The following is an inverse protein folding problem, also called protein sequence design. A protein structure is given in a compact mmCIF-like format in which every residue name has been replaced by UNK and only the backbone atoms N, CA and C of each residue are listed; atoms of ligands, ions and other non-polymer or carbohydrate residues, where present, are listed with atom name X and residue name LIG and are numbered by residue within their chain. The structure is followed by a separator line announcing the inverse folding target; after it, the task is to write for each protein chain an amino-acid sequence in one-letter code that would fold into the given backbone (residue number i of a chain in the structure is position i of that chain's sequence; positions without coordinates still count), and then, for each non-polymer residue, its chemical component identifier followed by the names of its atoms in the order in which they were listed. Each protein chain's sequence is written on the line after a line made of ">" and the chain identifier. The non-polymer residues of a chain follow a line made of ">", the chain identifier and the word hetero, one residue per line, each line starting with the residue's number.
data_IF_777518277790
#
_entry.id   IF_777518277790
#
_cell.length_a   1.000
_cell.length_b   1.000
_cell.length_c   1.000
_cell.angle_alpha   90.00
_cell.angle_beta   90.00
_cell.angle_gamma   90.00
#
_symmetry.space_group_name_H-M   'P 1'
#
loop_
_entity.id
_entity.type
_entity.pdbx_description
1 polymer ?
#
# COMPACT_ATOMS: atom_id res chain seq x y z
N UNK A 1 31.70 23.70 -2.14
CA UNK A 1 31.00 22.11 -2.17
C UNK A 1 30.49 23.34 -3.98
N UNK A 2 29.63 23.72 -4.14
CA UNK A 2 28.75 23.73 -5.53
C UNK A 2 29.98 24.01 -6.55
N UNK A 3 30.65 24.38 -6.36
CA UNK A 3 31.83 24.97 -7.34
C UNK A 3 32.36 23.85 -7.66
N UNK A 4 32.82 23.47 -7.25
CA UNK A 4 33.54 21.95 -7.26
C UNK A 4 32.35 20.79 -8.29
N UNK A 5 31.30 20.57 -8.00
CA UNK A 5 30.19 20.27 -8.50
C UNK A 5 29.45 20.67 -10.08
N UNK A 6 30.24 21.96 -10.00
CA UNK A 6 29.86 22.39 -11.35
C UNK A 6 30.77 23.33 -12.30
N UNK A 7 31.19 23.04 -11.56
CA UNK A 7 32.81 23.10 -12.67
C UNK A 7 33.18 22.08 -14.02
N UNK A 8 33.63 23.13 -15.05
CA UNK A 8 33.71 22.76 -16.55
C UNK A 8 35.09 21.97 -16.98
N UNK A 9 36.30 21.93 -15.79
CA UNK A 9 37.43 21.35 -16.11
C UNK A 9 37.08 19.77 -16.40
N UNK A 10 38.22 19.33 -17.29
CA UNK A 10 38.11 17.78 -17.41
C UNK A 10 38.75 17.20 -16.33
N UNK A 11 39.58 16.91 -15.47
CA UNK A 11 40.15 16.71 -14.79
C UNK A 11 38.99 16.57 -13.65
N UNK A 12 38.66 17.26 -13.24
CA UNK A 12 37.39 17.36 -11.74
C UNK A 12 36.06 16.96 -12.76
N UNK A 13 35.93 16.71 -13.71
CA UNK A 13 34.50 15.97 -14.38
C UNK A 13 34.72 14.68 -14.44
N UNK A 14 36.60 13.95 -14.81
CA UNK A 14 36.49 12.78 -14.36
C UNK A 14 35.88 12.15 -13.35
N UNK A 15 36.82 13.09 -11.95
CA UNK A 15 36.56 12.70 -10.83
C UNK A 15 35.05 12.53 -10.14
N UNK A 16 34.77 13.91 -10.49
CA UNK A 16 33.09 13.67 -10.14
C UNK A 16 32.07 12.83 -10.39
N UNK A 17 32.49 11.80 -11.52
CA UNK A 17 31.89 10.37 -12.83
C UNK A 17 31.85 9.65 -11.75
N UNK A 18 33.35 9.77 -10.56
CA UNK A 18 33.16 8.41 -9.48
C UNK A 18 32.34 8.78 -8.34
N UNK A 19 31.77 10.03 -8.00
CA UNK A 19 30.39 10.07 -7.24
C UNK A 19 29.58 9.82 -7.46
N UNK A 20 28.80 9.79 -8.96
CA UNK A 20 27.60 9.24 -9.39
C UNK A 20 27.88 7.89 -9.33
N UNK A 21 28.89 7.31 -9.50
CA UNK A 21 29.07 5.80 -9.15
C UNK A 21 28.51 4.73 -8.08
N UNK A 22 28.11 3.54 -8.78
CA UNK A 22 28.17 2.88 -7.72
C UNK A 22 28.94 2.70 -6.40
N UNK A 23 30.69 2.62 -6.91
CA UNK A 23 31.77 2.47 -6.34
C UNK A 23 32.06 3.68 -5.49
N UNK A 24 31.02 5.46 -5.51
CA UNK A 24 31.73 5.73 -4.96
C UNK A 24 30.22 6.74 -3.87
N UNK A 25 28.78 6.08 -4.56
CA UNK A 25 27.71 6.28 -3.34
C UNK A 25 27.99 6.97 -1.97
N UNK A 26 28.82 5.61 -1.21
CA UNK A 26 28.74 5.89 -0.05
C UNK A 26 29.39 6.53 0.55
N UNK A 27 30.41 7.13 -0.10
CA UNK A 27 31.56 8.32 -0.17
C UNK A 27 30.81 9.44 -0.06
N UNK A 28 30.13 9.79 -0.72
CA UNK A 28 28.99 10.78 -1.84
C UNK A 28 27.78 11.18 -0.62
N UNK A 29 27.48 9.99 0.04
CA UNK A 29 26.31 10.14 1.39
C UNK A 29 27.45 10.50 2.59
N UNK A 30 28.13 10.54 3.11
CA UNK A 30 29.15 10.57 3.94
C UNK A 30 29.39 12.31 3.64
N UNK A 31 29.60 12.72 2.65
CA UNK A 31 29.70 14.31 2.77
C UNK A 31 28.27 14.92 2.69
N UNK A 32 27.10 14.31 2.43
CA UNK A 32 25.99 14.80 2.50
C UNK A 32 25.41 14.54 4.07
N UNK A 33 25.92 13.89 5.32
CA UNK A 33 26.13 13.79 6.71
C UNK A 33 26.38 14.71 7.13
N UNK A 34 28.11 14.91 6.60
CA UNK A 34 28.64 16.02 7.32
C UNK A 34 28.10 17.04 6.93
N UNK A 35 27.42 17.10 6.04
CA UNK A 35 26.64 18.45 5.56
C UNK A 35 25.50 18.65 6.68
N UNK A 36 24.94 17.64 6.85
CA UNK A 36 23.34 17.80 7.22
C UNK A 36 23.73 18.19 8.93
N UNK A 37 24.85 17.77 9.63
CA UNK A 37 25.19 17.65 11.16
C UNK A 37 25.38 19.33 11.33
N UNK A 38 26.08 20.24 10.01
CA UNK A 38 26.54 21.42 10.18
C UNK A 38 25.06 21.85 10.05
N UNK A 39 23.97 21.66 9.37
CA UNK A 39 23.10 22.42 8.82
C UNK A 39 22.07 22.34 10.80
N UNK A 40 22.00 20.79 10.78
CA UNK A 40 21.32 20.29 11.97
C UNK A 40 21.74 20.98 13.52
N UNK A 41 22.97 21.71 13.54
CA UNK A 41 23.65 21.63 14.59
C UNK A 41 22.63 22.96 15.37
N UNK A 42 21.38 23.61 14.79
CA UNK A 42 20.61 24.24 15.63
C UNK A 42 19.12 24.11 15.60
N UNK A 43 17.88 24.40 16.39
CA UNK A 43 16.82 24.32 15.78
C UNK A 43 16.40 24.54 14.43
N UNK A 44 16.59 25.65 13.93
CA UNK A 44 16.39 26.29 12.94
C UNK A 44 16.67 25.45 11.75
N UNK A 45 18.21 25.08 11.96
CA UNK A 45 18.49 24.51 11.06
C UNK A 45 18.05 22.85 10.89
N UNK A 46 17.31 22.17 11.95
CA UNK A 46 16.74 21.19 11.42
C UNK A 46 15.58 21.21 11.05
N UNK A 47 14.85 22.28 11.31
CA UNK A 47 13.66 22.49 10.63
C UNK A 47 13.36 22.68 8.84
N UNK A 48 14.85 23.57 8.63
CA UNK A 48 14.96 23.60 7.23
C UNK A 48 15.25 22.31 6.65
N UNK A 49 16.02 21.14 7.45
CA UNK A 49 16.85 19.85 7.09
C UNK A 49 15.24 19.12 6.86
N UNK A 50 14.48 19.31 7.59
CA UNK A 50 13.23 18.31 7.58
C UNK A 50 12.34 18.56 6.30
N UNK A 51 12.24 19.94 6.10
CA UNK A 51 11.52 20.51 5.02
C UNK A 51 12.27 20.07 3.26
N UNK A 52 13.10 20.16 3.49
CA UNK A 52 14.33 19.66 2.51
C UNK A 52 13.75 18.51 1.83
N UNK A 53 14.23 17.30 3.05
CA UNK A 53 13.85 15.90 2.98
C UNK A 53 11.95 15.82 2.27
N UNK A 54 11.31 16.36 3.32
CA UNK A 54 10.06 16.74 2.86
C UNK A 54 9.72 16.57 1.44
N UNK A 55 10.81 17.63 0.67
CA UNK A 55 10.17 18.21 -0.43
C UNK A 55 11.03 16.80 -1.41
N UNK A 56 11.78 16.12 -1.26
CA UNK A 56 12.28 15.14 -2.30
C UNK A 56 11.47 13.79 -2.01
N UNK A 57 10.98 13.86 -0.71
CA UNK A 57 10.35 12.36 -0.49
C UNK A 57 8.91 12.67 -1.39
N UNK A 58 8.13 13.72 -1.43
CA UNK A 58 7.11 14.10 -1.66
C UNK A 58 7.26 13.83 -3.67
N UNK A 59 8.70 14.32 -4.30
CA UNK A 59 9.31 13.80 -5.84
C UNK A 59 8.91 12.15 -5.81
N UNK A 60 9.26 11.72 -4.31
CA UNK A 60 9.42 9.73 -5.12
C UNK A 60 8.10 9.73 -4.73
N UNK A 61 7.56 9.75 -3.83
CA UNK A 61 5.97 9.08 -3.56
C UNK A 61 4.75 9.74 -5.16
N UNK A 62 5.02 11.28 -6.05
CA UNK A 62 4.60 11.53 -6.61
C UNK A 62 5.00 10.48 -7.95
N UNK A 63 5.85 9.89 -8.37
CA UNK A 63 6.02 8.87 -8.70
C UNK A 63 5.74 7.60 -8.98
N UNK A 64 5.17 7.38 -8.02
CA UNK A 64 4.72 5.76 -7.31
C UNK A 64 2.98 5.62 -7.51
N UNK A 65 3.19 4.97 -8.56
CA UNK A 65 1.63 4.58 -8.73
C UNK A 65 1.36 3.37 -9.69
N UNK A 66 0.13 2.63 -9.41
CA UNK A 66 0.23 1.23 -10.00
C UNK A 66 0.24 1.42 -11.69
N UNK A 67 0.15 0.44 -12.38
CA UNK A 67 0.03 0.66 -13.75
C UNK A 67 -1.04 0.88 -14.30
N UNK A 68 -1.56 1.92 -15.08
CA UNK A 68 -2.38 2.14 -15.99
C UNK A 68 -2.89 1.48 -16.98
N UNK A 69 -3.75 0.99 -16.78
CA UNK A 69 -4.90 0.51 -18.08
C UNK A 69 -5.81 -0.28 -17.58
N UNK A 70 -6.47 -1.76 -18.36
CA UNK A 70 -7.35 -2.20 -17.87
C UNK A 70 -6.34 -3.74 -17.29
N UNK A 71 -7.04 -4.36 -16.32
CA UNK A 71 -6.44 -5.25 -15.75
C UNK A 71 -6.60 -7.16 -16.87
N UNK A 72 -5.29 -7.53 -16.66
CA UNK A 72 -4.56 -8.07 -15.84
C UNK A 72 -3.50 -6.79 -16.31
N UNK A 73 -3.27 -6.19 -17.58
CA UNK A 73 -1.73 -5.40 -18.14
C UNK A 73 -1.84 -3.74 -17.29
N UNK A 74 -2.64 -3.31 -16.47
CA UNK A 74 -3.23 -2.37 -15.80
C UNK A 74 -3.95 -2.31 -14.67
N UNK A 75 -4.19 -1.53 -13.51
CA UNK A 75 -4.73 -1.94 -12.39
C UNK A 75 -6.24 -1.61 -12.46
N UNK A 76 -6.93 -1.66 -13.48
CA UNK A 76 -7.88 -0.92 -13.65
C UNK A 76 -9.48 -2.62 -13.81
N UNK A 77 -10.16 -2.75 -12.45
CA UNK A 77 -11.14 -3.70 -12.63
C UNK A 77 -12.12 -3.01 -13.11
N UNK A 78 -12.61 -3.47 -14.67
CA UNK A 78 -13.92 -3.24 -15.02
C UNK A 78 -15.43 -4.17 -14.22
N UNK A 79 -16.16 -3.23 -13.55
CA UNK A 79 -17.21 -3.95 -12.76
C UNK A 79 -17.90 -4.44 -14.34
N UNK A 80 -18.10 -4.64 -15.15
CA UNK A 80 -18.60 -5.45 -16.26
C UNK A 80 -18.40 -6.78 -16.98
N UNK A 81 -16.51 -7.02 -16.23
CA UNK A 81 -16.06 -8.17 -16.57
C UNK A 81 -15.15 -8.84 -15.31
N UNK A 82 -15.72 -8.39 -13.97
CA UNK A 82 -15.46 -8.78 -12.88
C UNK A 82 -15.34 -10.22 -13.16
N UNK A 83 -14.11 -10.68 -12.70
CA UNK A 83 -13.93 -12.32 -12.64
C UNK A 83 -14.17 -12.56 -11.40
N UNK A 84 -14.34 -13.99 -10.34
CA UNK A 84 -14.84 -14.26 -9.19
C UNK A 84 -13.19 -14.84 -8.73
N UNK A 85 -12.34 -14.85 -9.66
CA UNK A 85 -10.64 -15.47 -8.96
C UNK A 85 -10.10 -13.99 -8.67
N UNK A 86 -10.36 -12.42 -8.65
CA UNK A 86 -10.30 -11.02 -7.98
C UNK A 86 -10.26 -11.78 -5.92
N UNK A 87 -11.28 -12.75 -6.11
CA UNK A 87 -11.63 -13.18 -4.38
C UNK A 87 -10.45 -13.92 -3.80
N UNK A 88 -10.02 -15.02 -4.93
CA UNK A 88 -9.36 -15.81 -4.65
C UNK A 88 -7.92 -15.37 -3.60
N UNK A 89 -7.76 -16.05 -2.67
CA UNK A 89 -6.29 -15.48 -1.47
C UNK A 89 -5.00 -15.45 -3.03
N UNK A 90 -4.76 -15.88 -3.32
CA UNK A 90 -3.03 -16.29 -3.96
C UNK A 90 -3.75 -15.07 -5.13
N UNK A 91 -4.68 -14.57 -5.85
CA UNK A 91 -4.62 -13.19 -6.33
C UNK A 91 -4.65 -11.88 -5.74
N UNK A 92 -5.59 -12.11 -4.35
CA UNK A 92 -4.81 -10.98 -3.33
C UNK A 92 -3.91 -10.72 -2.81
N UNK A 93 -3.29 -11.65 -2.43
CA UNK A 93 -1.72 -12.25 -1.98
C UNK A 93 -0.70 -11.28 -3.14
N UNK A 94 -0.73 -12.39 -4.56
CA UNK A 94 -0.35 -11.55 -5.80
C UNK A 94 -0.54 -9.88 -5.51
N UNK A 95 -1.59 -9.25 -5.54
CA UNK A 95 -1.81 -7.98 -5.63
C UNK A 95 -1.19 -6.96 -4.97
N UNK A 96 -1.33 -7.74 -3.49
CA UNK A 96 -0.84 -6.76 -1.96
C UNK A 96 0.45 -6.79 -2.11
N UNK A 97 1.46 -8.14 -2.83
CA UNK A 97 2.88 -7.74 -2.69
C UNK A 97 3.37 -7.22 -3.94
N UNK A 98 2.60 -6.99 -4.88
CA UNK A 98 2.96 -5.90 -6.39
C UNK A 98 3.09 -4.52 -5.80
N UNK A 99 1.72 -4.12 -4.80
CA UNK A 99 1.61 -2.86 -4.49
C UNK A 99 2.39 -3.01 -3.78
N UNK A 100 2.95 -3.22 -2.25
CA UNK A 100 4.18 -3.27 -1.29
C UNK A 100 5.52 -3.19 -2.16
N UNK A 101 5.89 -4.04 -2.84
CA UNK A 101 6.84 -4.24 -3.62
C UNK A 101 7.72 -3.22 -5.35
N UNK A 102 6.64 -3.25 -5.64
CA UNK A 102 6.80 -3.02 -7.08
C UNK A 102 6.03 -1.36 -7.66
N UNK A 103 4.63 -1.13 -6.57
CA UNK A 103 4.11 -0.09 -7.56
C UNK A 103 4.47 1.10 -6.14
N UNK A 104 4.41 1.02 -5.44
CA UNK A 104 4.43 1.77 -4.19
C UNK A 104 5.27 1.56 -3.39
N UNK A 105 6.44 1.53 -3.38
CA UNK A 105 7.25 0.64 -2.16
C UNK A 105 8.12 1.85 -1.32
N UNK A 106 7.93 3.00 -1.78
CA UNK A 106 8.73 3.80 -0.67
C UNK A 106 7.14 4.56 0.20
N UNK A 107 6.00 4.83 0.05
CA UNK A 107 5.25 4.93 0.56
C UNK A 107 4.78 3.93 1.53
N UNK A 108 4.75 2.72 1.28
CA UNK A 108 4.64 1.48 1.90
C UNK A 108 5.14 1.60 3.14
N UNK A 109 7.09 1.64 2.88
CA UNK A 109 8.32 1.65 3.50
C UNK A 109 7.82 2.46 4.65
N UNK A 110 7.57 3.68 4.33
CA UNK A 110 7.30 5.10 5.56
C UNK A 110 5.88 4.28 6.18
N UNK A 111 5.15 3.77 5.45
CA UNK A 111 3.71 3.58 6.62
C UNK A 111 4.55 1.96 7.32
N UNK A 112 5.41 1.74 6.94
CA UNK A 112 5.29 -0.14 7.99
C UNK A 112 6.56 0.51 9.01
N UNK A 113 7.29 1.63 8.76
CA UNK A 113 8.22 2.04 9.97
C UNK A 113 7.44 2.73 11.00
N UNK A 114 6.19 3.18 10.65
CA UNK A 114 5.08 3.94 11.43
C UNK A 114 4.31 3.20 12.22
N UNK A 115 3.65 2.28 11.39
CA UNK A 115 2.88 1.00 12.29
C UNK A 115 4.03 0.22 13.10
N UNK A 116 4.47 -0.46 12.54
CA UNK A 116 5.74 -1.11 13.72
C UNK A 116 6.62 -0.56 14.87
N UNK A 117 6.68 0.91 15.06
CA UNK A 117 7.29 1.62 15.88
C UNK A 117 8.74 1.35 16.67
N UNK A 118 9.84 1.87 15.88
CA UNK A 118 10.42 1.43 16.49
C UNK A 118 10.89 2.47 17.73
N UNK A 119 10.55 1.75 18.77
CA UNK A 119 11.24 2.61 20.06
C UNK A 119 12.58 3.14 19.92
N UNK A 120 11.97 4.74 19.86
CA UNK A 120 13.74 5.71 20.28
C UNK A 120 14.01 5.29 21.21
N UNK A 121 15.33 4.54 21.40
CA UNK A 121 16.01 3.95 22.39
C UNK A 121 16.74 5.36 23.33
N UNK A 122 15.85 6.66 22.87
CA UNK A 122 15.72 8.08 23.72
C UNK A 122 15.23 8.34 24.76
N UNK A 123 14.06 7.73 24.86
CA UNK A 123 12.68 8.22 25.68
C UNK A 123 12.40 6.94 26.75
N UNK A 124 13.13 7.56 27.40
CA UNK A 124 13.35 7.01 29.23
C UNK A 124 11.96 8.02 29.51
N UNK A 125 11.25 7.25 29.99
CA UNK A 125 10.40 7.63 31.36
C UNK A 125 9.05 8.36 30.88
N UNK A 126 7.91 7.20 31.50
CA UNK A 126 6.63 7.18 31.77
C UNK A 126 5.48 8.00 31.40
N UNK A 127 4.86 7.66 30.26
CA UNK A 127 3.31 7.39 30.77
C UNK A 127 2.45 6.12 30.47
N UNK A 128 2.17 5.15 31.22
CA UNK A 128 1.30 4.31 31.08
C UNK A 128 -0.17 4.85 30.82
N UNK A 129 -0.94 4.49 29.44
CA UNK A 129 -2.13 4.92 29.59
C UNK A 129 -2.91 3.78 28.26
N UNK A 130 -3.81 3.09 28.29
CA UNK A 130 -5.24 2.54 27.39
C UNK A 130 -4.63 2.29 25.99
N UNK A 131 -4.24 0.80 26.23
CA UNK A 131 -4.40 0.01 25.48
C UNK A 131 -5.96 -0.04 25.28
N UNK A 132 -6.76 0.58 24.33
CA UNK A 132 -7.97 0.50 24.33
C UNK A 132 -8.35 0.14 22.66
N UNK A 133 -8.19 -0.61 21.96
CA UNK A 133 -9.45 -1.31 21.36
C UNK A 133 -9.37 -2.59 20.71
N UNK A 134 -9.63 -3.60 21.72
CA UNK A 134 -9.71 -4.97 20.98
C UNK A 134 -11.02 -4.71 19.78
N UNK A 135 -11.10 -4.79 18.82
CA UNK A 135 -12.04 -4.98 17.75
C UNK A 135 -11.58 -5.75 16.53
N UNK A 136 -10.74 -6.32 16.28
CA UNK A 136 -10.09 -7.03 14.61
C UNK A 136 -10.26 -8.73 14.88
N UNK A 137 -11.18 -9.32 15.04
CA UNK A 137 -10.93 -10.56 15.02
C UNK A 137 -11.12 -10.71 13.55
N UNK A 138 -10.27 -11.06 12.65
CA UNK A 138 -10.52 -11.64 11.06
C UNK A 138 -11.14 -13.02 11.79
N UNK A 139 -11.99 -13.27 12.13
CA UNK A 139 -12.37 -14.93 11.84
C UNK A 139 -11.54 -15.15 10.47
N UNK A 140 -10.95 -16.19 10.31
CA UNK A 140 -10.53 -16.88 9.26
C UNK A 140 -11.84 -17.52 9.23
N UNK A 141 -12.96 -17.28 8.71
CA UNK A 141 -14.07 -18.19 7.95
C UNK A 141 -13.29 -18.97 6.24
N UNK A 142 -12.76 -20.17 6.82
CA UNK A 142 -11.91 -20.88 6.39
C UNK A 142 -12.33 -22.30 6.64
N UNK A 143 -13.42 -23.44 6.41
CA UNK A 143 -13.60 -24.59 6.94
C UNK A 143 -12.15 -25.28 6.78
N UNK A 144 -11.31 -25.18 7.02
CA UNK A 144 -9.96 -25.99 6.84
C UNK A 144 -9.34 -26.12 8.02
N UNK A 145 -9.58 -27.31 8.17
CA UNK A 145 -8.79 -27.79 10.07
C UNK A 145 -7.44 -28.02 9.31
N UNK A 146 -6.52 -27.01 9.58
CA UNK A 146 -5.32 -27.12 9.57
C UNK A 146 -4.79 -26.15 10.83
N UNK A 147 -4.27 -26.73 12.30
CA UNK A 147 -3.68 -26.84 13.23
C UNK A 147 -2.37 -25.80 13.21
N UNK A 148 -2.97 -24.53 12.49
CA UNK A 148 -1.65 -23.11 12.54
C UNK A 148 -1.44 -23.01 13.75
N UNK A 149 -0.73 -23.13 14.70
CA UNK A 149 -0.20 -22.55 15.96
C UNK A 149 -0.68 -20.81 15.72
N UNK A 150 -1.09 -20.83 17.32
CA UNK A 150 -2.11 -19.60 17.53
C UNK A 150 -0.48 -18.41 17.37
N UNK A 151 -0.50 -17.17 16.45
CA UNK A 151 0.49 -16.74 15.94
C UNK A 151 0.72 -15.41 17.26
N UNK A 152 2.23 -15.76 17.57
CA UNK A 152 2.58 -15.12 18.84
C UNK A 152 1.99 -13.39 18.77
N UNK A 153 1.69 -12.86 19.26
CA UNK A 153 0.93 -11.20 19.75
C UNK A 153 1.65 -10.56 18.55
N UNK A 154 3.17 -10.74 18.82
CA UNK A 154 3.89 -9.71 17.71
C UNK A 154 3.72 -10.26 16.36
N UNK A 155 3.84 -11.32 15.87
CA UNK A 155 3.46 -11.67 14.46
C UNK A 155 2.24 -11.26 14.19
N UNK A 156 1.23 -11.19 14.89
CA UNK A 156 -0.18 -10.68 14.81
C UNK A 156 -0.31 -8.98 14.44
N UNK A 157 0.58 -8.16 15.06
CA UNK A 157 0.73 -6.92 15.45
C UNK A 157 1.68 -6.75 13.44
N UNK A 158 2.88 -7.18 13.50
CA UNK A 158 3.44 -7.09 12.24
C UNK A 158 2.45 -7.58 10.79
N UNK A 159 1.68 -8.79 10.81
CA UNK A 159 0.73 -8.60 9.99
C UNK A 159 -0.61 -7.83 9.58
N UNK A 160 -0.66 -7.21 11.13
CA UNK A 160 -1.68 -6.32 10.77
C UNK A 160 -1.08 -5.23 10.04
N UNK A 161 0.30 -4.65 10.60
CA UNK A 161 0.96 -3.64 10.19
C UNK A 161 1.10 -3.55 8.65
N UNK A 162 1.55 -4.40 8.15
CA UNK A 162 1.65 -5.15 6.82
C UNK A 162 0.60 -4.79 6.15
N UNK A 163 -0.57 -5.60 6.61
CA UNK A 163 -2.16 -5.57 5.62
C UNK A 163 -2.92 -3.93 5.97
N UNK A 164 -2.51 -2.87 7.17
CA UNK A 164 -2.55 -1.21 6.97
C UNK A 164 -2.25 -0.58 6.21
N UNK A 165 -0.58 -0.77 6.03
CA UNK A 165 -0.10 -0.44 5.01
C UNK A 165 -0.08 -0.34 3.57
N UNK A 166 -0.22 -1.51 3.12
CA UNK A 166 -0.94 -2.09 2.21
C UNK A 166 -2.43 -1.04 1.62
N UNK A 167 -3.43 -1.11 2.32
CA UNK A 167 -4.71 -0.87 2.91
C UNK A 167 -4.39 0.83 1.92
N UNK A 168 -4.01 1.67 3.05
CA UNK A 168 -3.15 2.91 3.10
C UNK A 168 -2.72 3.05 1.41
N UNK A 169 -1.96 2.37 1.06
CA UNK A 169 -1.35 2.66 -0.85
C UNK A 169 -2.36 2.39 -1.52
N UNK A 170 -3.18 1.68 -1.44
CA UNK A 170 -4.51 1.24 -2.06
C UNK A 170 -5.10 2.47 -2.32
N UNK A 171 -5.67 3.16 -1.06
CA UNK A 171 -6.56 4.12 -1.06
C UNK A 171 -6.19 4.73 -1.58
N UNK A 172 -5.06 5.49 -1.40
CA UNK A 172 -3.93 6.71 -1.42
C UNK A 172 -4.03 6.20 -3.52
N UNK A 173 -3.93 5.64 -4.07
CA UNK A 173 -3.98 5.16 -5.26
C UNK A 173 -5.09 5.30 -6.03
N UNK A 174 -6.08 4.71 -5.27
CA UNK A 174 -7.51 5.14 -6.09
C UNK A 174 -8.01 6.33 -5.74
N UNK A 175 -7.89 7.60 -4.67
CA UNK A 175 -8.05 8.37 -4.80
C UNK A 175 -7.44 9.29 -5.62
N UNK A 176 -6.37 9.13 -5.90
CA UNK A 176 -5.88 10.28 -6.77
C UNK A 176 -5.87 9.46 -8.30
N UNK A 177 -6.08 8.02 -8.76
CA UNK A 177 -6.91 7.68 -9.73
C UNK A 177 -7.71 6.66 -9.88
N UNK A 178 -9.23 6.92 -9.75
CA UNK A 178 -10.33 5.52 -9.63
C UNK A 178 -10.36 4.17 -10.65
N UNK A 179 -9.30 4.77 -11.31
CA UNK A 179 -9.09 3.27 -11.89
C UNK A 179 -8.00 2.29 -11.32
N UNK A 180 -7.71 2.66 -10.04
CA UNK A 180 -7.09 1.76 -9.46
C UNK A 180 -7.42 1.00 -8.76
N UNK A 181 -9.06 0.30 -8.72
CA UNK A 181 -10.24 0.25 -7.72
C UNK A 181 -10.14 -1.19 -7.32
N UNK A 182 -8.90 -1.76 -7.51
CA UNK A 182 -8.96 -3.13 -7.14
C UNK A 182 -9.69 -3.45 -5.72
N UNK A 183 -8.63 -2.87 -4.90
CA UNK A 183 -9.40 -3.20 -3.36
C UNK A 183 -10.79 -2.44 -2.93
N UNK A 184 -10.95 -1.20 -3.70
CA UNK A 184 -12.13 -0.56 -3.74
C UNK A 184 -13.33 -1.22 -4.19
N UNK A 185 -13.09 -2.21 -5.30
CA UNK A 185 -14.35 -2.62 -5.79
C UNK A 185 -14.63 -3.87 -5.46
N UNK A 186 -13.58 -4.90 -4.25
CA UNK A 186 -13.96 -5.91 -3.73
C UNK A 186 -14.38 -5.75 -2.41
N UNK A 187 -14.05 -4.41 -1.55
CA UNK A 187 -14.73 -4.22 -0.32
C UNK A 187 -16.13 -3.36 -0.73
N UNK A 188 -16.50 -2.78 -2.06
CA UNK A 188 -17.31 -2.59 -2.10
C UNK A 188 -18.67 -3.76 -2.26
N UNK A 189 -18.09 -4.89 -2.79
CA UNK A 189 -18.80 -6.34 -3.03
C UNK A 189 -18.85 -6.89 -1.69
N UNK A 190 -18.36 -6.39 -0.89
CA UNK A 190 -18.17 -7.47 0.40
C UNK A 190 -19.02 -7.23 1.37
N UNK A 191 -18.98 -5.49 1.15
CA UNK A 191 -19.91 -4.87 1.91
C UNK A 191 -21.01 -4.39 1.91
N UNK A 192 -21.60 -4.47 0.39
CA UNK A 192 -22.91 -4.68 -0.09
C UNK A 192 -23.82 -5.72 0.51
N UNK A 193 -22.97 -6.97 0.31
CA UNK A 193 -23.50 -8.20 0.69
C UNK A 193 -23.28 -8.19 2.23
N UNK A 194 -22.82 -7.70 3.01
CA UNK A 194 -23.08 -7.28 4.62
C UNK A 194 -24.50 -6.48 4.60
N UNK A 195 -25.05 -6.01 3.80
CA UNK A 195 -26.29 -5.10 3.96
C UNK A 195 -25.58 -3.50 4.35
N UNK A 196 -24.54 -3.10 3.83
CA UNK A 196 -24.18 -1.70 4.39
C UNK A 196 -25.02 -0.39 3.45
N UNK A 197 -25.76 0.45 4.53
CA UNK A 197 -26.41 1.35 3.90
C UNK A 197 -25.91 2.17 2.91
N UNK A 198 -26.46 3.32 2.11
CA UNK A 198 -25.82 3.76 0.89
C UNK A 198 -24.83 5.25 1.94
N UNK A 199 -25.71 5.33 2.83
CA UNK A 199 -24.67 6.63 3.44
C UNK A 199 -23.75 6.37 3.58
N UNK A 200 -23.27 5.00 4.56
CA UNK A 200 -22.31 4.92 5.04
C UNK A 200 -21.33 4.27 3.79
N UNK A 201 -22.01 3.30 2.68
CA UNK A 201 -21.13 3.35 1.54
C UNK A 201 -20.85 4.55 0.52
N UNK A 202 -21.23 5.98 0.90
CA UNK A 202 -20.79 7.12 0.08
C UNK A 202 -20.02 7.61 1.05
N UNK A 203 -19.98 7.50 2.46
CA UNK A 203 -18.59 7.94 3.48
C UNK A 203 -17.35 7.11 2.90
N UNK A 204 -17.65 5.90 2.65
CA UNK A 204 -16.03 4.93 2.55
C UNK A 204 -15.77 5.12 1.53
N UNK A 205 -16.37 5.07 0.19
CA UNK A 205 -16.33 6.17 -0.85
C UNK A 205 -15.39 7.45 -0.80
N UNK A 206 -15.95 8.18 -0.59
CA UNK A 206 -15.23 9.60 -0.18
C UNK A 206 -14.10 8.91 0.09
N UNK A 207 -13.87 8.44 1.57
CA UNK A 207 -12.29 8.33 1.73
C UNK A 207 -11.23 7.14 1.35
N UNK A 208 -11.69 6.61 -0.20
CA UNK A 208 -11.41 5.64 -1.15
C UNK A 208 -11.09 4.02 -0.15
N UNK A 209 -11.83 3.58 0.91
CA UNK A 209 -12.09 2.40 0.85
C UNK A 209 -12.93 1.50 0.20
N UNK A 210 -13.76 2.00 -0.58
CA UNK A 210 -14.50 1.74 -1.59
C UNK A 210 -15.43 2.15 -3.14
N UNK A 211 -15.56 1.84 -3.72
CA UNK A 211 -16.14 1.82 -5.08
C UNK A 211 -17.69 2.43 -4.63
N UNK A 212 -18.28 3.35 -5.71
CA UNK A 212 -19.75 3.49 -5.41
C UNK A 212 -20.39 2.54 -5.43
N UNK A 213 -21.54 2.61 -5.06
CA UNK A 213 -22.61 1.48 -4.74
C UNK A 213 -23.07 1.11 -6.07
N UNK A 214 -23.37 1.97 -6.85
CA UNK A 214 -23.87 1.54 -8.30
C UNK A 214 -22.75 0.62 -9.02
N UNK A 215 -21.18 0.81 -8.55
CA UNK A 215 -20.32 0.19 -9.27
C UNK A 215 -20.32 -1.30 -8.46
N UNK A 216 -20.22 -1.22 -7.66
CA UNK A 216 -20.57 -2.68 -6.86
C UNK A 216 -21.66 -3.59 -6.96
N UNK A 217 -23.08 -2.96 -7.27
CA UNK A 217 -23.72 -3.49 -7.80
C UNK A 217 -23.79 -4.18 -9.14
N UNK A 218 -22.96 -2.85 -10.15
CA UNK A 218 -22.75 -3.97 -11.68
C UNK A 218 -21.95 -4.74 -11.64
N UNK A 219 -20.84 -4.92 -10.50
CA UNK A 219 -20.04 -5.79 -10.91
C UNK A 219 -20.59 -7.01 -9.84
N UNK A 220 -21.76 -7.26 -8.91
CA UNK A 220 -22.53 -8.07 -8.60
C UNK A 220 -23.62 -8.60 -9.82
N UNK A 221 -24.01 -7.90 -10.59
CA UNK A 221 -24.88 -8.35 -11.84
C UNK A 221 -24.23 -9.42 -12.75
N UNK A 222 -22.65 -8.40 -13.16
CA UNK A 222 -21.87 -9.26 -13.96
C UNK A 222 -21.28 -10.44 -13.47
N UNK A 223 -21.24 -10.42 -12.39
CA UNK A 223 -20.62 -11.71 -11.52
C UNK A 223 -21.93 -13.29 -11.78
N UNK A 224 -23.34 -12.40 -11.06
CA UNK A 224 -24.39 -13.04 -11.13
C UNK A 224 -25.02 -14.00 -12.58
N UNK A 225 -24.76 -12.93 -13.69
CA UNK A 225 -24.85 -13.19 -15.14
C UNK A 225 -23.83 -14.24 -15.97
N UNK A 226 -22.35 -14.26 -14.91
CA UNK A 226 -21.61 -15.09 -15.68
C UNK A 226 -21.71 -16.22 -14.77
N UNK A 227 -22.07 -16.79 -13.37
CA UNK A 227 -22.18 -17.75 -12.82
C UNK A 227 -23.83 -18.58 -13.60
N UNK A 228 -24.30 -18.08 -13.54
CA UNK A 228 -25.89 -18.60 -14.42
C UNK A 228 -25.37 -18.73 -15.90
N UNK A 229 -24.68 -18.45 -16.23
CA UNK A 229 -24.13 -18.97 -17.71
C UNK A 229 -23.04 -20.53 -17.62
N UNK A 230 -22.04 -20.31 -16.60
CA UNK A 230 -21.56 -21.43 -15.85
C UNK A 230 -22.47 -22.76 -15.78
N UNK A 231 -23.21 -22.49 -14.95
CA UNK A 231 -24.55 -23.42 -14.73
C UNK A 231 -25.40 -24.16 -15.55
N UNK A 232 -25.46 -23.24 -16.72
CA UNK A 232 -26.40 -23.71 -18.19
C UNK A 232 -25.53 -24.56 -18.75
N UNK A 233 -24.25 -24.12 -18.83
CA UNK A 233 -22.88 -25.20 -19.59
C UNK A 233 -22.86 -26.43 -18.49
N UNK A 234 -22.98 -26.27 -17.48
CA UNK A 234 -22.98 -27.64 -16.52
C UNK A 234 -24.01 -27.87 -16.16
N UNK A 235 -25.13 -28.88 -16.66
CA UNK A 235 -26.38 -29.13 -16.14
C UNK A 235 -25.96 -30.41 -15.55
N UNK A 236 -25.86 -30.23 -14.07
CA UNK A 236 -26.35 -30.96 -13.03
C UNK A 236 -25.23 -32.11 -13.17
N UNK A 237 -24.23 -32.46 -11.99
CA UNK A 237 -23.82 -33.25 -11.09
C UNK A 237 -24.42 -33.52 -9.67
N UNK A 238 -26.19 -32.59 -10.10
CA UNK A 238 -27.06 -33.53 -8.90
C UNK A 238 -28.55 -33.48 -9.67
N UNK A 239 -28.30 -34.81 -9.90
CA UNK A 239 -28.75 -35.54 -10.10
C UNK A 239 -29.12 -36.99 -9.41
N UNK A 240 -29.68 -37.97 -8.33
CA UNK A 240 -29.72 -38.78 -8.03
C UNK A 240 -29.37 -38.89 -6.63
N UNK A 241 -30.05 -38.51 -5.65
CA UNK A 241 -30.31 -39.13 -4.56
C UNK A 241 -31.69 -39.26 -3.91
#
# INVERSE_FOLDING_TARGET
>A
MVAFLTQSNTDIKIRRRLWGSAKGWDSTIEVVNAARDLICGSPAGRTYWNSYILSEAQKIVRKEAPPSGEYPNGAFHSSRKIDPTIFSEEEKFTRFQDMCQEHMPFLYQLLIYKLTGQSDPSASSSSSTDAIDQAAETESNSDQDELEEDPSPVSRQIKRSHMVATAICYMVSFIVNRRHNALALSNSMILLACGISERINNFLHFIGLTASRTTGFKAYQSLSTATRKALREKPCLFGDI
#
